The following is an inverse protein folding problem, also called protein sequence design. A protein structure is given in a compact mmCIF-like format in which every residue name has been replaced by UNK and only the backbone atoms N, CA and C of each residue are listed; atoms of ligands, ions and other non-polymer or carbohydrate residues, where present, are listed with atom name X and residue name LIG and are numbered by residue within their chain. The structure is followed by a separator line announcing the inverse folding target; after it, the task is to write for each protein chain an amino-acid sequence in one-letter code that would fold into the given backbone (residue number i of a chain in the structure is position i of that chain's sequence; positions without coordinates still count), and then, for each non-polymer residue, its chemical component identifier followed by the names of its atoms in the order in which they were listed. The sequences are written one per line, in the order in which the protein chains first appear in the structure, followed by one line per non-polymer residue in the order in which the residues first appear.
data_IF_391101897138
#
_entry.id   IF_391101897138
#
_cell.length_a   1.000
_cell.length_b   1.000
_cell.length_c   1.000
_cell.angle_alpha   90.00
_cell.angle_beta   90.00
_cell.angle_gamma   90.00
#
_symmetry.space_group_name_H-M   'P 1'
#
loop_
_entity.id
_entity.type
_entity.pdbx_description
1 polymer ?
#
# COMPACT_ATOMS: atom_id res chain seq x y z
N UNK A 1 -20.27 -29.17 61.43
CA UNK A 1 -20.08 -30.06 60.05
C UNK A 1 -20.82 -28.64 59.29
N UNK A 2 -20.50 -27.26 58.85
CA UNK A 2 -20.17 -26.42 57.67
C UNK A 2 -19.16 -26.73 57.26
N UNK A 3 -19.83 -26.51 55.89
CA UNK A 3 -19.07 -26.48 54.46
C UNK A 3 -19.59 -25.16 54.07
N UNK A 4 -17.85 -24.63 54.24
CA UNK A 4 -17.94 -22.96 53.38
C UNK A 4 -17.55 -23.39 51.86
N UNK A 5 -18.34 -22.43 50.80
CA UNK A 5 -18.52 -22.06 50.02
C UNK A 5 -17.28 -21.14 49.79
N UNK A 6 -16.61 -21.71 48.87
CA UNK A 6 -15.62 -20.73 47.76
C UNK A 6 -16.33 -20.11 46.82
N UNK A 7 -16.94 -19.32 46.90
CA UNK A 7 -17.40 -18.57 45.64
C UNK A 7 -15.75 -17.82 44.92
N UNK A 8 -15.26 -18.60 43.27
CA UNK A 8 -14.66 -18.31 42.37
C UNK A 8 -15.00 -17.32 41.76
N UNK A 9 -14.71 -16.03 41.46
CA UNK A 9 -14.62 -14.86 40.76
C UNK A 9 -14.11 -14.55 39.69
N UNK A 10 -13.93 -14.75 38.32
CA UNK A 10 -13.55 -15.43 37.33
C UNK A 10 -13.03 -13.77 36.91
N UNK A 11 -12.24 -12.90 37.13
CA UNK A 11 -11.84 -11.76 36.29
C UNK A 11 -11.53 -11.80 34.68
N UNK A 12 -12.62 -11.76 33.45
CA UNK A 12 -12.35 -11.71 32.38
C UNK A 12 -11.76 -10.19 31.80
N UNK A 13 -9.93 -10.76 31.96
CA UNK A 13 -9.34 -9.50 31.24
C UNK A 13 -9.49 -8.91 29.56
N UNK A 14 -10.10 -8.20 29.82
CA UNK A 14 -10.18 -7.88 28.53
C UNK A 14 -9.07 -7.89 27.38
N UNK A 15 -8.60 -8.07 26.81
CA UNK A 15 -7.49 -8.11 25.95
C UNK A 15 -7.61 -7.06 24.67
N UNK A 16 -6.98 -6.11 25.06
CA UNK A 16 -7.40 -4.76 23.61
C UNK A 16 -6.43 -5.16 22.40
N UNK A 17 -7.21 -5.67 21.56
CA UNK A 17 -6.57 -6.44 20.01
C UNK A 17 -6.47 -4.62 19.40
N UNK A 18 -4.92 -4.57 19.61
CA UNK A 18 -4.76 -3.43 18.23
C UNK A 18 -4.82 -3.72 17.07
N UNK A 19 -5.75 -3.05 15.87
CA UNK A 19 -5.93 -3.69 14.78
C UNK A 19 -4.52 -3.79 14.03
N UNK A 20 -3.99 -4.55 13.04
CA UNK A 20 -3.14 -4.39 11.80
C UNK A 20 -3.56 -3.48 11.30
N UNK A 21 -2.80 -2.32 11.21
CA UNK A 21 -2.83 -0.84 10.40
C UNK A 21 -3.15 -1.31 8.87
N UNK A 22 -4.55 -1.12 8.42
CA UNK A 22 -5.27 -1.28 7.08
C UNK A 22 -4.51 -0.19 6.53
N UNK A 23 -3.92 -0.08 5.12
CA UNK A 23 -3.56 1.13 4.06
C UNK A 23 -4.34 2.25 4.43
N UNK A 24 -3.71 3.38 4.98
CA UNK A 24 -4.42 5.36 4.90
C UNK A 24 -4.02 5.55 3.58
N UNK A 25 -4.02 4.77 2.21
CA UNK A 25 -3.64 5.23 1.41
C UNK A 25 -4.42 4.81 0.41
N UNK A 26 -5.60 6.20 -0.38
CA UNK A 26 -6.77 5.86 -0.91
C UNK A 26 -6.33 5.40 -2.80
N UNK A 27 -6.71 4.64 -3.20
CA UNK A 27 -6.41 4.14 -4.64
C UNK A 27 -5.04 4.25 -4.82
N UNK A 28 -4.27 3.43 -3.89
CA UNK A 28 -3.01 3.43 -4.17
C UNK A 28 -2.27 1.90 -5.31
N UNK A 29 -3.12 1.48 -5.81
CA UNK A 29 -3.00 0.67 -6.97
C UNK A 29 -3.48 1.07 -8.14
N UNK A 30 -3.90 2.62 -8.04
CA UNK A 30 -4.51 3.15 -9.12
C UNK A 30 -5.53 2.82 -9.85
N UNK A 31 -6.73 2.00 -9.41
CA UNK A 31 -7.56 1.18 -10.04
C UNK A 31 -8.74 1.87 -10.32
N UNK A 32 -9.11 3.06 -9.33
CA UNK A 32 -10.47 3.32 -9.16
C UNK A 32 -10.77 4.31 -10.25
N UNK A 33 -11.42 4.09 -11.27
CA UNK A 33 -12.16 5.22 -12.28
C UNK A 33 -10.75 4.92 -13.27
N UNK A 34 -10.27 3.51 -13.56
CA UNK A 34 -9.36 3.84 -14.19
C UNK A 34 -8.82 4.49 -15.94
N UNK A 35 -8.12 4.98 -16.78
CA UNK A 35 -7.67 6.00 -17.75
C UNK A 35 -8.55 5.57 -18.76
N UNK A 36 -9.33 6.82 -19.21
CA UNK A 36 -10.58 7.07 -20.01
C UNK A 36 -10.37 6.12 -21.27
N UNK A 37 -10.57 5.28 -22.34
CA UNK A 37 -10.46 4.09 -23.54
C UNK A 37 -9.38 5.51 -24.54
N UNK A 38 -8.41 5.24 -24.89
CA UNK A 38 -8.38 3.30 -25.03
C UNK A 38 -7.16 3.13 -24.17
N UNK A 39 -7.33 3.06 -22.50
CA UNK A 39 -6.68 2.57 -22.18
C UNK A 39 -5.18 3.16 -21.37
N UNK A 40 -5.21 4.63 -21.73
CA UNK A 40 -4.22 5.45 -21.00
C UNK A 40 -4.65 6.68 -21.21
N UNK A 41 -4.30 8.06 -20.37
CA UNK A 41 -4.63 9.11 -20.62
C UNK A 41 -3.38 10.01 -19.57
N UNK A 42 -3.32 11.20 -20.60
CA UNK A 42 -2.45 12.36 -19.70
C UNK A 42 -2.99 12.89 -18.54
N UNK A 43 -2.47 13.40 -17.77
CA UNK A 43 -3.00 14.33 -16.58
C UNK A 43 -2.22 15.36 -16.29
N UNK A 44 -2.10 16.66 -16.60
CA UNK A 44 -1.62 17.95 -16.26
C UNK A 44 -1.31 18.16 -14.50
N UNK A 45 -0.47 18.67 -14.38
CA UNK A 45 -0.08 19.42 -12.89
C UNK A 45 -1.36 19.80 -12.67
N UNK A 46 -1.28 19.73 -11.08
CA UNK A 46 -2.90 20.19 -10.55
C UNK A 46 -4.12 19.01 -10.89
N UNK A 47 -4.16 18.23 -11.72
CA UNK A 47 -4.67 17.37 -12.39
C UNK A 47 -5.54 16.34 -10.47
N UNK A 48 -6.79 16.79 -10.27
CA UNK A 48 -7.19 15.80 -9.39
C UNK A 48 -7.82 14.10 -9.68
N UNK A 49 -7.61 14.03 -10.67
CA UNK A 49 -8.94 12.68 -11.62
C UNK A 49 -8.80 11.59 -11.16
N UNK A 50 -7.37 11.17 -11.19
CA UNK A 50 -6.47 9.93 -10.50
C UNK A 50 -7.69 10.24 -9.37
N UNK A 51 -8.45 9.60 -8.72
CA UNK A 51 -9.10 9.09 -7.43
C UNK A 51 -8.25 8.96 -6.47
N UNK A 52 -8.00 9.79 -5.44
CA UNK A 52 -7.26 10.42 -4.26
C UNK A 52 -5.91 10.81 -4.27
N UNK A 53 -5.62 11.40 -5.70
CA UNK A 53 -4.44 11.59 -6.07
C UNK A 53 -4.38 13.51 -6.39
N UNK A 54 -3.31 13.96 -6.45
CA UNK A 54 -3.19 15.15 -7.37
C UNK A 54 -1.34 15.28 -7.87
N UNK A 55 -1.63 15.36 -9.13
CA UNK A 55 -0.37 15.59 -10.13
C UNK A 55 0.24 16.25 -9.48
N UNK A 56 1.63 16.42 -9.23
CA UNK A 56 2.64 18.00 -8.88
C UNK A 56 3.98 17.88 -9.83
N UNK A 57 4.00 19.05 -9.74
CA UNK A 57 5.82 19.07 -10.43
C UNK A 57 6.46 18.09 -9.23
N UNK A 58 8.02 18.41 -9.39
CA UNK A 58 9.49 18.09 -9.48
C UNK A 58 9.34 18.30 -7.82
N UNK A 59 8.90 19.84 -7.55
CA UNK A 59 8.97 20.85 -6.78
C UNK A 59 7.47 20.54 -5.64
N UNK A 60 6.76 19.54 -6.02
CA UNK A 60 5.70 19.22 -5.12
C UNK A 60 4.61 20.89 -5.31
N UNK A 61 4.79 21.88 -6.48
CA UNK A 61 3.71 22.23 -6.76
C UNK A 61 2.57 22.35 -7.72
N UNK A 62 0.99 22.39 -7.44
CA UNK A 62 0.36 22.13 -8.00
C UNK A 62 -0.09 23.04 -9.60
N UNK A 63 0.90 23.87 -9.24
CA UNK A 63 1.04 25.22 -10.93
C UNK A 63 1.33 24.54 -12.07
N UNK A 64 0.72 24.70 -12.80
CA UNK A 64 0.55 23.80 -14.41
C UNK A 64 2.21 24.91 -15.15
N UNK A 65 2.89 23.83 -15.63
CA UNK A 65 4.47 24.09 -16.23
C UNK A 65 4.40 23.69 -17.53
N UNK A 66 2.92 22.74 -18.21
CA UNK A 66 2.98 22.01 -19.56
C UNK A 66 3.60 20.50 -19.28
N UNK A 67 4.18 19.84 -17.98
CA UNK A 67 4.11 18.77 -17.65
C UNK A 67 2.87 17.69 -17.48
N UNK A 68 3.25 16.84 -17.74
CA UNK A 68 2.12 15.49 -16.88
C UNK A 68 2.44 14.62 -16.68
N UNK A 69 1.68 13.70 -15.97
CA UNK A 69 2.01 12.34 -16.08
C UNK A 69 1.07 11.45 -16.76
N UNK A 70 0.68 10.10 -17.19
CA UNK A 70 0.43 9.06 -17.90
C UNK A 70 -0.08 8.22 -17.27
N UNK A 71 -1.64 7.81 -16.89
CA UNK A 71 -2.10 7.03 -16.17
C UNK A 71 -2.56 5.92 -17.68
N UNK A 72 -1.66 4.46 -17.30
CA UNK A 72 -1.89 3.21 -17.66
C UNK A 72 -2.30 2.21 -17.51
N UNK A 73 -3.33 1.64 -18.39
CA UNK A 73 -4.19 0.56 -18.72
C UNK A 73 -3.12 -0.59 -18.59
N UNK A 74 -3.37 -1.88 -18.06
CA UNK A 74 -2.63 -2.92 -18.29
C UNK A 74 -2.36 -3.39 -19.84
N UNK A 75 -1.69 -3.54 -19.99
CA UNK A 75 -1.03 -3.98 -21.41
C UNK A 75 -0.83 -2.96 -22.90
N UNK A 76 -1.55 -1.44 -22.30
CA UNK A 76 -1.41 0.02 -23.40
C UNK A 76 0.40 -0.18 -23.59
N UNK A 77 0.66 0.26 -24.55
CA UNK A 77 2.05 0.35 -25.13
C UNK A 77 2.97 -0.84 -24.56
N UNK A 78 2.58 -2.29 -24.77
CA UNK A 78 3.20 -3.34 -24.23
C UNK A 78 3.96 -3.57 -23.03
N UNK A 79 3.24 -2.43 -21.94
CA UNK A 79 3.71 -2.40 -21.04
C UNK A 79 2.34 -2.90 -19.68
N UNK A 80 3.32 -3.85 -18.61
CA UNK A 80 2.38 -4.71 -17.88
C UNK A 80 2.50 -4.13 -16.40
N UNK A 81 1.32 -4.64 -15.47
CA UNK A 81 1.56 -4.37 -13.87
C UNK A 81 0.61 -5.56 -13.98
N UNK A 82 1.69 -6.59 -12.48
CA UNK A 82 0.67 -7.87 -11.93
C UNK A 82 0.03 -7.42 -10.46
N UNK A 83 -0.20 -5.69 -10.47
CA UNK A 83 -0.36 -5.15 -8.97
C UNK A 83 -2.39 -5.27 -9.54
N UNK A 84 -2.56 -4.92 -10.70
CA UNK A 84 -4.10 -4.85 -11.08
C UNK A 84 -4.16 -4.74 -12.81
N UNK A 85 -5.27 -3.44 -12.96
CA UNK A 85 -5.48 -3.33 -14.08
C UNK A 85 -5.13 -1.97 -14.51
N UNK A 86 -4.36 -1.16 -13.51
CA UNK A 86 -3.75 0.20 -14.05
C UNK A 86 -2.56 1.30 -13.29
N UNK A 87 -1.72 1.16 -13.83
CA UNK A 87 -0.26 1.71 -13.41
C UNK A 87 0.13 3.05 -13.52
N UNK A 88 0.89 3.99 -13.42
CA UNK A 88 1.19 5.16 -13.76
C UNK A 88 2.66 5.34 -14.57
N UNK A 89 2.88 6.04 -15.32
CA UNK A 89 4.09 6.72 -15.67
C UNK A 89 4.07 7.94 -15.40
N UNK A 90 5.84 8.49 -14.64
CA UNK A 90 6.07 9.50 -14.39
C UNK A 90 6.58 10.74 -15.41
N UNK A 91 7.04 9.58 -16.47
CA UNK A 91 7.85 11.26 -17.61
C UNK A 91 7.24 12.02 -18.26
N UNK A 92 5.32 11.49 -18.51
CA UNK A 92 4.12 11.94 -18.65
C UNK A 92 4.85 12.28 -20.65
N UNK A 93 3.88 12.67 -21.30
CA UNK A 93 3.98 13.31 -22.47
C UNK A 93 5.49 13.57 -23.06
N UNK A 94 6.02 14.34 -22.08
CA UNK A 94 7.20 15.33 -22.15
C UNK A 94 8.17 14.45 -22.50
N UNK A 95 8.59 13.10 -22.00
CA UNK A 95 9.68 12.42 -21.77
C UNK A 95 10.99 13.63 -21.52
N UNK A 96 11.01 14.51 -20.47
CA UNK A 96 11.77 15.52 -20.50
C UNK A 96 11.82 15.87 -18.85
N UNK A 97 13.29 15.54 -18.52
CA UNK A 97 13.15 16.39 -16.97
C UNK A 97 13.24 17.60 -17.14
N UNK A 98 12.77 18.42 -15.70
CA UNK A 98 12.22 17.76 -14.55
C UNK A 98 11.05 16.84 -14.73
N UNK A 99 10.64 15.43 -14.12
CA UNK A 99 9.76 15.00 -14.18
C UNK A 99 8.72 15.33 -12.94
N UNK A 100 7.65 14.68 -13.13
CA UNK A 100 6.13 14.89 -12.93
C UNK A 100 6.36 13.90 -11.69
N UNK A 101 5.21 14.03 -10.70
CA UNK A 101 4.75 12.96 -9.68
C UNK A 101 3.37 13.04 -9.44
N UNK A 102 3.15 12.33 -8.33
CA UNK A 102 1.65 12.44 -7.24
C UNK A 102 1.62 12.68 -5.74
N UNK A 103 1.13 13.05 -5.54
CA UNK A 103 0.73 13.55 -3.83
C UNK A 103 -0.50 13.37 -3.31
N UNK A 104 -0.28 12.95 -2.19
CA UNK A 104 -1.71 12.57 -1.24
C UNK A 104 -1.51 12.91 -0.25
N UNK A 105 -2.75 13.67 1.01
CA UNK A 105 -2.22 13.87 2.01
C UNK A 105 -3.30 12.65 2.69
N UNK A 106 -2.57 12.30 3.75
CA UNK A 106 -2.73 10.96 4.38
C UNK A 106 -2.94 11.54 6.02
N UNK A 107 -4.70 10.63 6.51
CA UNK A 107 -4.13 10.90 8.50
C UNK A 107 -3.43 10.10 8.80
N UNK A 108 -2.51 10.76 9.80
CA UNK A 108 -1.73 10.14 10.49
C UNK A 108 -1.58 10.24 12.00
N UNK A 109 -0.97 9.67 12.97
CA UNK A 109 -1.33 9.78 14.47
C UNK A 109 0.43 10.55 14.68
N UNK A 110 0.32 11.13 15.21
CA UNK A 110 1.91 12.13 15.97
C UNK A 110 2.65 11.46 16.73
N UNK A 111 4.48 10.91 16.55
CA UNK A 111 4.40 9.99 17.01
C UNK A 111 4.67 8.63 16.25
N UNK A 112 3.91 8.30 15.25
CA UNK A 112 3.56 6.50 14.80
C UNK A 112 4.29 7.05 13.78
N UNK A 113 5.06 5.86 13.71
CA UNK A 113 6.06 4.79 12.61
C UNK A 113 5.32 4.73 11.44
N UNK A 114 5.57 4.80 10.11
CA UNK A 114 5.12 4.37 9.78
C UNK A 114 6.11 3.69 8.09
N UNK A 115 5.28 2.83 7.18
CA UNK A 115 6.12 2.75 6.25
C UNK A 115 5.48 2.68 4.82
N UNK A 116 5.96 3.62 4.02
CA UNK A 116 5.00 3.79 2.56
C UNK A 116 6.00 3.27 2.28
N UNK A 117 5.02 2.09 1.11
CA UNK A 117 5.72 1.06 0.16
C UNK A 117 5.19 1.21 -1.10
N UNK A 118 6.15 0.86 -2.31
CA UNK A 118 5.33 1.44 -3.70
C UNK A 118 6.52 0.59 -4.65
N UNK A 119 6.19 -0.09 -5.59
CA UNK A 119 6.11 -0.34 -6.51
C UNK A 119 7.11 0.35 -7.78
N UNK A 120 8.25 0.30 -8.11
CA UNK A 120 8.81 1.00 -9.58
C UNK A 120 9.26 0.20 -10.82
N UNK A 121 8.74 0.39 -11.72
CA UNK A 121 8.25 -0.44 -12.74
C UNK A 121 9.20 -0.06 -14.20
N UNK A 122 10.21 -0.56 -15.09
CA UNK A 122 10.84 -0.43 -16.27
C UNK A 122 10.83 -1.85 -17.18
N UNK A 123 10.61 -1.52 -18.44
CA UNK A 123 10.96 -2.55 -19.34
C UNK A 123 12.12 -2.76 -19.88
N UNK A 124 13.46 -3.78 -18.64
CA UNK A 124 14.47 -4.59 -18.72
C UNK A 124 15.69 -3.17 -18.37
N UNK A 125 16.45 -3.32 -19.12
CA UNK A 125 17.98 -2.45 -19.12
C UNK A 125 18.11 -1.87 -20.39
N UNK A 126 17.37 -1.66 -21.48
CA UNK A 126 17.57 -1.46 -22.97
C UNK A 126 15.96 -0.86 -23.95
N UNK A 127 16.00 0.05 -24.47
CA UNK A 127 15.10 0.62 -24.94
C UNK A 127 14.71 1.39 -24.20
N UNK A 128 13.23 2.25 -25.47
CA UNK A 128 12.27 3.12 -24.77
C UNK A 128 12.46 2.69 -23.28
N UNK A 129 12.02 2.42 -23.02
CA UNK A 129 11.04 1.83 -21.47
C UNK A 129 12.17 1.19 -20.49
N UNK A 130 12.79 1.00 -20.96
CA UNK A 130 14.21 0.68 -20.23
C UNK A 130 14.62 1.28 -19.10
N UNK A 131 15.48 0.36 -17.98
CA UNK A 131 16.30 1.06 -16.84
C UNK A 131 17.88 2.09 -17.42
N UNK A 132 18.46 2.26 -16.89
CA UNK A 132 17.94 3.17 -14.86
C UNK A 132 17.05 3.94 -15.09
N UNK A 133 15.95 3.55 -14.00
CA UNK A 133 14.94 4.66 -13.26
C UNK A 133 15.02 4.91 -12.34
N UNK A 134 14.65 6.35 -11.53
CA UNK A 134 14.53 6.68 -9.86
C UNK A 134 13.68 7.29 -9.94
N UNK A 135 13.14 7.92 -8.80
CA UNK A 135 11.79 8.42 -8.04
C UNK A 135 12.39 8.71 -6.53
N UNK A 136 11.85 9.87 -6.47
CA UNK A 136 12.09 10.34 -5.04
C UNK A 136 10.82 10.41 -4.49
N UNK A 137 10.56 9.78 -3.25
CA UNK A 137 9.37 9.58 -2.82
C UNK A 137 9.58 9.90 -1.11
N UNK A 138 8.59 10.95 -1.09
CA UNK A 138 8.64 11.66 0.66
C UNK A 138 7.14 11.57 1.16
N UNK A 139 7.41 11.72 2.42
CA UNK A 139 6.57 11.56 3.63
C UNK A 139 6.80 12.87 4.23
N UNK A 140 5.95 13.91 4.89
CA UNK A 140 6.23 15.18 5.53
C UNK A 140 7.74 15.37 5.46
N UNK A 141 8.36 15.65 5.98
CA UNK A 141 9.94 15.99 5.92
C UNK A 141 11.08 14.99 5.94
N UNK A 142 10.41 13.24 6.03
CA UNK A 142 11.34 12.72 5.29
C UNK A 142 11.59 12.25 3.81
N UNK A 143 12.34 11.88 2.84
CA UNK A 143 12.66 12.07 2.14
C UNK A 143 13.42 10.98 1.56
N UNK A 144 13.35 10.45 0.21
CA UNK A 144 14.49 9.62 -0.13
C UNK A 144 14.70 9.09 -1.82
N UNK A 145 15.86 8.84 -2.35
CA UNK A 145 15.51 8.55 -3.60
C UNK A 145 15.84 7.04 -4.26
N UNK A 146 14.88 6.15 -4.64
CA UNK A 146 15.39 4.78 -4.57
C UNK A 146 15.56 4.41 -6.35
N UNK A 147 15.86 3.83 -6.99
CA UNK A 147 16.90 3.75 -8.29
C UNK A 147 16.55 2.00 -8.28
N UNK A 148 16.21 1.97 -9.45
CA UNK A 148 16.30 0.73 -10.28
C UNK A 148 16.76 0.78 -11.85
N UNK A 149 17.85 -0.07 -11.64
CA UNK A 149 18.88 -0.23 -12.82
C UNK A 149 18.41 -1.05 -14.11
N UNK A 150 17.43 -1.55 -13.99
CA UNK A 150 16.57 -2.39 -14.59
C UNK A 150 16.87 -3.73 -14.86
N UNK A 151 15.91 -4.42 -14.99
CA UNK A 151 16.03 -6.00 -15.25
C UNK A 151 16.68 -6.74 -13.17
N UNK A 152 15.26 -7.03 -12.64
CA UNK A 152 15.64 -8.42 -12.41
C UNK A 152 14.57 -8.92 -11.67
N UNK A 153 14.06 -10.59 -12.41
CA UNK A 153 13.40 -11.35 -12.35
C UNK A 153 12.61 -11.88 -13.80
N UNK A 154 12.24 -12.83 -14.28
CA UNK A 154 11.55 -13.25 -15.54
C UNK A 154 9.79 -12.84 -15.68
N UNK A 155 9.47 -12.36 -16.46
CA UNK A 155 7.87 -11.98 -16.85
C UNK A 155 8.14 -12.02 -18.17
N UNK A 156 6.75 -12.81 -18.97
CA UNK A 156 7.20 -12.89 -20.21
C UNK A 156 6.09 -12.09 -20.63
N UNK A 157 6.34 -10.65 -20.39
CA UNK A 157 5.83 -9.73 -21.12
C UNK A 157 7.27 -8.58 -21.43
N UNK A 158 8.34 -8.44 -20.47
CA UNK A 158 9.22 -7.43 -20.21
C UNK A 158 9.23 -6.31 -19.05
N UNK A 159 8.08 -5.96 -18.72
CA UNK A 159 8.45 -4.81 -17.53
C UNK A 159 8.45 -5.18 -16.19
N UNK A 160 9.41 -4.93 -15.56
CA UNK A 160 10.30 -5.60 -13.88
C UNK A 160 9.40 -4.26 -13.24
N UNK A 161 8.75 -4.66 -12.08
CA UNK A 161 8.64 -3.49 -11.10
C UNK A 161 9.85 -4.52 -9.57
N UNK A 162 10.35 -3.74 -8.83
CA UNK A 162 11.28 -3.49 -7.84
C UNK A 162 10.37 -2.97 -6.48
N UNK A 163 9.88 -3.50 -5.21
CA UNK A 163 9.38 -2.47 -4.37
C UNK A 163 10.66 -1.72 -3.56
N UNK A 164 9.35 -0.42 -3.11
CA UNK A 164 10.59 0.13 -2.46
C UNK A 164 9.83 0.55 -1.39
N UNK A 165 10.60 0.79 -0.38
CA UNK A 165 10.29 1.19 1.34
C UNK A 165 11.09 3.05 1.40
N UNK A 166 10.24 3.47 2.12
CA UNK A 166 10.62 4.54 3.16
C UNK A 166 9.91 4.65 4.09
N UNK A 167 10.53 4.46 5.12
CA UNK A 167 10.29 4.73 6.46
C UNK A 167 10.18 6.09 7.20
N UNK A 168 9.14 6.38 7.72
CA UNK A 168 8.88 7.77 8.15
C UNK A 168 7.93 7.23 10.23
N UNK A 169 8.73 9.01 10.50
CA UNK A 169 7.50 8.91 12.11
C UNK A 169 6.98 10.18 11.43
N UNK A 170 5.33 10.19 11.50
CA UNK A 170 4.64 11.08 11.38
C UNK A 170 4.79 11.95 12.38
N UNK A 171 5.08 13.52 12.29
CA UNK A 171 5.12 14.49 13.38
C UNK A 171 3.93 15.31 13.64
N UNK A 172 3.08 15.00 13.07
CA UNK A 172 1.29 15.60 12.71
C UNK A 172 0.04 14.67 12.92
N UNK A 173 -0.81 15.04 12.95
CA UNK A 173 -2.02 13.92 12.49
C UNK A 173 -2.33 14.05 11.18
N UNK A 174 -1.33 14.69 10.00
CA UNK A 174 -1.79 15.13 8.49
C UNK A 174 -0.50 15.02 8.27
N UNK A 175 0.10 13.73 7.26
CA UNK A 175 1.37 13.81 6.48
C UNK A 175 1.25 14.05 5.09
N UNK A 176 1.69 14.84 4.45
CA UNK A 176 1.76 14.74 2.80
C UNK A 176 2.42 13.39 2.55
N UNK A 177 2.18 12.43 1.30
CA UNK A 177 2.99 11.51 0.80
C UNK A 177 3.28 12.33 -0.68
N UNK A 178 4.34 12.25 -1.52
CA UNK A 178 4.56 12.71 -2.51
C UNK A 178 5.36 11.17 -3.29
N UNK A 179 5.67 11.00 -4.89
CA UNK A 179 6.59 10.07 -5.30
C UNK A 179 6.58 10.93 -6.78
N UNK A 180 7.89 11.61 -6.93
CA UNK A 180 8.25 12.09 -7.76
C UNK A 180 9.13 11.10 -8.90
N UNK A 181 8.97 11.42 -10.52
CA UNK A 181 9.92 10.80 -10.92
C UNK A 181 11.71 11.69 -11.11
N UNK A 182 12.82 11.00 -11.50
CA UNK A 182 13.87 11.66 -11.17
C UNK A 182 15.18 11.09 -12.46
N UNK A 183 15.09 9.94 -12.40
CA UNK A 183 15.86 9.52 -13.60
C UNK A 183 14.97 8.81 -14.18
N UNK A 184 14.69 8.53 -15.97
CA UNK A 184 14.18 7.65 -16.95
C UNK A 184 14.23 8.07 -18.17
N UNK A 185 13.54 7.52 -19.09
CA UNK A 185 13.67 7.55 -20.27
C UNK A 185 12.34 8.17 -20.62
N UNK A 186 11.61 7.22 -21.38
CA UNK A 186 10.13 7.65 -21.65
C UNK A 186 9.19 6.41 -20.68
N UNK A 187 9.72 5.74 -19.22
CA UNK A 187 8.94 5.11 -18.63
C UNK A 187 9.83 5.40 -17.31
N UNK A 188 8.98 5.80 -16.28
CA UNK A 188 9.55 5.28 -14.71
C UNK A 188 7.66 4.95 -14.31
N UNK A 189 7.65 3.73 -14.31
CA UNK A 189 6.68 3.08 -13.81
C UNK A 189 6.48 3.25 -12.18
N UNK A 190 5.19 3.40 -11.70
CA UNK A 190 4.42 3.28 -10.13
C UNK A 190 3.35 3.10 -10.31
N UNK A 191 3.36 1.99 -9.10
CA UNK A 191 2.16 0.82 -8.76
C UNK A 191 2.27 1.04 -7.09
N UNK A 192 1.26 0.07 -6.79
CA UNK A 192 1.08 -0.66 -5.51
C UNK A 192 1.96 0.11 -4.60
N UNK A 193 1.03 1.56 -4.27
CA UNK A 193 1.09 2.61 -2.75
C UNK A 193 0.70 2.28 -2.23
N UNK A 194 0.92 2.08 -0.89
CA UNK A 194 0.91 1.94 0.08
C UNK A 194 1.53 2.77 1.55
N UNK A 195 0.54 2.91 2.55
CA UNK A 195 1.15 3.33 3.56
C UNK A 195 0.27 2.81 5.12
N UNK A 196 1.11 1.88 5.86
CA UNK A 196 0.55 1.00 7.42
C UNK A 196 1.62 1.40 8.19
N UNK A 197 1.46 1.32 9.59
CA UNK A 197 2.09 1.36 10.82
C UNK A 197 3.50 0.17 10.57
N UNK A 198 4.54 0.84 10.71
CA UNK A 198 5.57 0.05 10.71
C UNK A 198 5.72 -0.58 12.51
N UNK A 199 5.97 -1.98 12.35
CA UNK A 199 5.74 -2.96 13.43
C UNK A 199 3.85 -3.32 13.74
N UNK A 200 3.31 -3.68 13.04
CA UNK A 200 1.67 -3.71 12.83
C UNK A 200 1.83 -5.07 12.03
N UNK A 201 2.73 -6.25 13.12
CA UNK A 201 2.71 -7.66 12.62
C UNK A 201 2.10 -8.23 13.70
N UNK A 202 0.30 -8.53 13.28
CA UNK A 202 -0.21 -9.17 14.64
C UNK A 202 -0.64 -10.44 14.31
N UNK A 203 0.39 -11.49 14.46
CA UNK A 203 0.23 -12.76 14.54
C UNK A 203 0.59 -13.48 15.93
N UNK A 204 0.21 -13.15 17.24
CA UNK A 204 -0.64 -14.64 17.79
C UNK A 204 -1.86 -14.44 18.42
N UNK A 205 -2.84 -13.58 18.15
CA UNK A 205 -3.84 -13.06 18.70
C UNK A 205 -4.96 -13.60 17.66
N UNK A 206 -5.18 -14.16 16.49
CA UNK A 206 -5.81 -14.01 15.84
C UNK A 206 -5.72 -16.05 15.96
N UNK A 207 -4.66 -16.35 16.50
CA UNK A 207 -4.76 -17.78 16.56
C UNK A 207 -5.39 -18.36 17.68
N UNK A 208 -5.05 -17.53 18.72
CA UNK A 208 -5.31 -17.35 20.41
C UNK A 208 -7.22 -17.19 20.28
N UNK A 209 -7.41 -16.17 19.60
CA UNK A 209 -9.82 -16.24 19.38
C UNK A 209 -10.05 -17.29 18.74
N UNK A 210 -9.03 -17.90 17.50
CA UNK A 210 -9.64 -18.92 16.72
C UNK A 210 -9.28 -19.98 17.82
N UNK A 211 -8.21 -20.42 18.94
CA UNK A 211 -8.18 -21.71 19.42
C UNK A 211 -9.51 -21.59 20.86
N UNK A 212 -9.68 -20.14 21.51
CA UNK A 212 -10.16 -19.96 22.29
C UNK A 212 -11.82 -20.29 21.58
N UNK A 213 -12.33 -19.86 20.52
CA UNK A 213 -13.60 -19.98 19.68
C UNK A 213 -13.72 -21.98 19.67
N UNK A 214 -12.80 -22.31 18.51
CA UNK A 214 -13.47 -23.88 18.53
C UNK A 214 -12.74 -24.33 20.18
N UNK A 215 -11.40 -24.11 21.40
CA UNK A 215 -12.00 -24.98 21.98
C UNK A 215 -13.14 -24.63 22.98
N UNK A 216 -14.01 -23.62 23.17
CA UNK A 216 -14.77 -23.02 23.59
C UNK A 216 -16.22 -23.73 23.30
N UNK A 217 -16.03 -23.92 21.72
CA UNK A 217 -17.39 -25.04 20.97
C UNK A 217 -16.89 -26.58 21.74
N UNK A 218 -15.85 -26.97 21.79
CA UNK A 218 -15.25 -28.64 21.57
C UNK A 218 -15.56 -28.77 23.17
N UNK A 219 -15.35 -27.74 24.07
CA UNK A 219 -15.85 -27.88 25.49
C UNK A 219 -16.99 -28.03 25.63
N UNK A 220 -18.07 -27.21 25.24
CA UNK A 220 -19.49 -27.30 25.07
C UNK A 220 -20.29 -28.66 24.61
N UNK A 221 -19.82 -28.87 23.77
CA UNK A 221 -20.28 -30.09 22.84
C UNK A 221 -19.81 -31.26 23.65
N UNK A 222 -18.86 -31.25 24.63
CA UNK A 222 -18.14 -32.24 25.16
C UNK A 222 -19.13 -33.14 26.62
N UNK A 223 -19.59 -31.24 26.93
CA UNK A 223 -20.31 -31.46 28.26
C UNK A 223 -21.49 -31.83 28.36
N UNK A 224 -22.09 -31.73 26.75
CA UNK A 224 -23.55 -31.72 26.93
C UNK A 224 -23.85 -33.37 26.36
N UNK A 225 -22.80 -33.93 26.13
CA UNK A 225 -23.03 -35.72 25.31
C UNK A 225 -22.61 -36.05 27.00
N UNK A 226 -21.98 -35.48 27.97
CA UNK A 226 -21.69 -36.15 29.84
C UNK A 226 -23.31 -36.25 30.28
N UNK A 227 -24.07 -35.19 29.54
CA UNK A 227 -25.24 -34.82 30.65
C UNK A 227 -26.42 -35.79 30.41
N UNK A 228 -26.33 -36.11 28.54
CA UNK A 228 -27.08 -37.28 28.34
C UNK A 228 -26.54 -38.79 28.64
N UNK A 229 -25.36 -38.94 28.90
CA UNK A 229 -24.92 -40.28 29.48
C UNK A 229 -25.61 -40.57 31.00
N UNK A 230 -25.60 -39.92 31.52
CA UNK A 230 -26.52 -39.91 32.99
C UNK A 230 -28.18 -39.65 33.30
N UNK A 231 -28.75 -39.47 31.98
CA UNK A 231 -30.28 -39.62 32.00
C UNK A 231 -30.67 -40.87 31.60
N UNK A 232 -29.51 -41.90 31.58
CA UNK A 232 -30.58 -43.30 31.26
C UNK A 232 -29.84 -44.48 32.06
N UNK A 233 -30.11 -43.95 33.46
CA UNK A 233 -30.67 -44.92 35.04
C UNK A 233 -31.70 -44.30 35.71
#
# INVERSE_FOLDING_TARGET
MRRTNLLLATAVAMAIATSAGASVVTNGGFETNGPPAPGSGDYSIGSTQITGWTVINNDGSTTDNGHNIIWIGNGAYGLYTPFGNDFLDLTGTTDQTPFSGVSQTLTTVSGQSYALTFDLGAQGSSGIFGGPISATASAGSTSDTFSFDGASGTNANGTFWTPETLNFTATSTSTVISIVGNTGQEFIGLDNVSVATAGGVPEPASWALMLVGFGGLGAALRGSRRKQAHAVV
#
